data_IF_376132980733
#
_entry.id   IF_376132980733
#
_cell.length_a   1.000
_cell.length_b   1.000
_cell.length_c   1.000
_cell.angle_alpha   90.00
_cell.angle_beta   90.00
_cell.angle_gamma   90.00
#
_symmetry.space_group_name_H-M   'P 1'
#
loop_
_entity.id
_entity.type
_entity.pdbx_description
1 polymer ?
#
# COMPACT_ATOMS: atom_id res chain seq x y z
N UNK A 1 -9.08 -0.50 -12.84
CA UNK A 1 -8.17 0.53 -12.08
C UNK A 1 -9.25 1.90 -11.96
N UNK A 2 -9.07 2.67 -10.90
CA UNK A 2 -9.65 3.84 -11.07
C UNK A 2 -9.04 4.74 -9.92
N UNK A 3 -8.45 5.97 -10.09
CA UNK A 3 -7.71 7.22 -9.40
C UNK A 3 -8.84 8.12 -8.68
N UNK A 4 -8.70 7.87 -7.00
CA UNK A 4 -9.54 9.10 -6.98
C UNK A 4 -8.84 10.52 -6.52
N UNK A 5 -9.84 11.58 -6.80
CA UNK A 5 -9.26 13.09 -6.31
C UNK A 5 -8.89 12.83 -5.26
N UNK A 6 -7.98 13.96 -4.63
CA UNK A 6 -7.54 14.14 -3.49
C UNK A 6 -8.87 14.17 -2.76
N UNK A 7 -9.74 15.17 -2.78
CA UNK A 7 -11.21 15.74 -1.63
C UNK A 7 -11.46 13.88 -1.36
N UNK A 8 -12.07 13.38 -2.33
CA UNK A 8 -12.49 11.37 -2.28
C UNK A 8 -11.59 11.04 -1.77
N UNK A 9 -10.18 11.46 -1.41
CA UNK A 9 -9.36 10.53 -0.97
C UNK A 9 -9.32 10.83 0.35
N UNK A 10 -9.29 12.04 1.25
CA UNK A 10 -9.67 12.42 2.09
C UNK A 10 -10.52 11.65 3.29
N UNK A 11 -11.93 11.94 2.52
CA UNK A 11 -13.04 11.07 3.12
C UNK A 11 -12.77 9.59 3.18
N UNK A 12 -12.33 8.89 2.02
CA UNK A 12 -11.88 7.37 2.78
C UNK A 12 -11.01 7.20 3.68
N UNK A 13 -10.18 8.14 3.28
CA UNK A 13 -8.79 8.33 4.17
C UNK A 13 -9.16 8.07 5.85
N UNK A 14 -10.05 9.31 6.05
CA UNK A 14 -10.70 9.73 7.43
C UNK A 14 -11.29 8.21 7.82
N UNK A 15 -12.37 7.73 6.78
CA UNK A 15 -12.88 6.48 7.30
C UNK A 15 -11.96 5.33 8.08
N UNK A 16 -11.20 5.18 7.24
CA UNK A 16 -10.06 4.30 7.62
C UNK A 16 -9.42 4.47 8.67
N UNK A 17 -8.46 5.76 9.26
CA UNK A 17 -8.48 6.41 10.35
C UNK A 17 -8.72 6.03 11.26
N UNK A 18 -9.91 6.14 11.36
CA UNK A 18 -10.77 5.90 12.17
C UNK A 18 -10.67 4.64 13.06
N UNK A 19 -11.16 4.12 11.59
CA UNK A 19 -11.42 2.32 11.92
C UNK A 19 -9.78 1.92 12.44
N UNK A 20 -8.50 2.45 12.20
CA UNK A 20 -7.62 2.33 12.94
C UNK A 20 -7.67 2.71 14.29
N UNK A 21 -7.96 3.90 14.77
CA UNK A 21 -8.40 4.56 16.34
C UNK A 21 -9.04 3.91 16.98
N UNK A 22 -10.10 2.71 16.38
CA UNK A 22 -10.68 2.07 17.19
C UNK A 22 -10.02 0.60 17.58
N UNK A 23 -9.02 0.88 16.98
CA UNK A 23 -7.81 -0.72 17.43
C UNK A 23 -6.70 0.00 17.96
N UNK A 24 -6.72 -0.18 19.52
CA UNK A 24 -5.66 0.39 20.09
C UNK A 24 -4.03 -0.35 19.43
N UNK A 25 -3.46 -1.14 18.91
CA UNK A 25 -2.56 -1.58 18.68
C UNK A 25 -2.61 -2.44 17.10
N UNK A 26 -0.86 -2.28 16.35
CA UNK A 26 -1.50 -3.25 15.59
C UNK A 26 -1.27 -4.79 15.68
N UNK A 27 -1.51 -5.88 14.71
CA UNK A 27 -1.41 -7.17 15.75
C UNK A 27 0.39 -7.61 15.37
N UNK A 28 0.99 -6.87 14.04
CA UNK A 28 2.21 -7.07 14.11
C UNK A 28 2.97 -5.62 13.40
N UNK A 29 4.08 -5.50 14.14
CA UNK A 29 4.96 -4.60 12.93
C UNK A 29 6.20 -5.27 12.67
N UNK A 30 6.47 -5.00 11.31
CA UNK A 30 7.69 -5.30 10.84
C UNK A 30 8.40 -4.51 10.10
N UNK A 31 9.64 -4.42 10.54
CA UNK A 31 10.74 -3.53 9.89
C UNK A 31 11.85 -4.11 8.65
N UNK A 32 12.04 -3.15 8.18
CA UNK A 32 12.62 -3.63 6.77
C UNK A 32 13.85 -2.39 6.69
N UNK A 33 15.15 -2.82 5.56
CA UNK A 33 16.11 -1.86 5.27
C UNK A 33 15.38 -1.32 4.24
N UNK A 34 14.98 0.17 3.88
CA UNK A 34 15.04 0.95 2.20
C UNK A 34 15.94 0.85 1.67
N UNK A 35 17.13 -0.17 1.66
CA UNK A 35 17.87 -0.09 0.61
C UNK A 35 17.68 -0.87 -1.15
N UNK A 36 18.83 -1.12 -1.59
CA UNK A 36 18.77 -1.47 -3.26
C UNK A 36 18.14 -3.44 -2.62
N UNK A 37 17.26 -3.65 -2.12
CA UNK A 37 16.16 -4.45 -2.28
C UNK A 37 15.23 -4.78 -3.42
N UNK A 38 14.93 -5.90 -3.63
CA UNK A 38 13.95 -6.19 -4.86
C UNK A 38 13.05 -6.49 -3.70
N UNK A 39 12.19 -5.85 -4.24
CA UNK A 39 10.19 -5.33 -2.88
C UNK A 39 9.52 -6.37 -3.79
N UNK A 40 9.81 -6.95 -4.71
CA UNK A 40 8.43 -7.56 -5.37
C UNK A 40 8.02 -8.76 -4.80
N UNK A 41 8.15 -9.30 -4.36
CA UNK A 41 8.42 -10.98 -3.38
C UNK A 41 7.48 -10.89 -2.30
N UNK A 42 7.80 -9.37 -1.69
CA UNK A 42 7.00 -8.98 -0.47
C UNK A 42 5.49 -7.76 -0.89
N UNK A 43 5.98 -7.11 -2.29
CA UNK A 43 4.56 -6.90 -3.01
C UNK A 43 3.50 -7.59 -2.79
N UNK A 44 3.99 -8.86 -3.74
CA UNK A 44 3.14 -10.00 -3.96
C UNK A 44 2.65 -10.75 -2.53
N UNK A 45 3.14 -10.70 -1.64
CA UNK A 45 3.12 -11.56 -0.52
C UNK A 45 2.00 -10.69 -0.01
N UNK A 46 1.87 -9.55 0.08
CA UNK A 46 0.99 -8.23 0.73
C UNK A 46 -0.15 -8.88 -0.09
N UNK A 47 -0.17 -8.56 -1.77
CA UNK A 47 -1.12 -8.37 -1.92
C UNK A 47 -2.28 -10.01 -1.88
N UNK A 48 -1.49 -11.08 -2.21
CA UNK A 48 -2.30 -12.25 -1.85
C UNK A 48 -2.51 -12.41 -0.43
N UNK A 49 -2.22 -12.28 0.36
CA UNK A 49 -3.03 -11.92 2.03
C UNK A 49 -4.05 -10.81 2.09
N UNK A 50 -4.01 -10.15 1.32
CA UNK A 50 -5.06 -9.20 1.56
C UNK A 50 -6.00 -9.94 0.28
N UNK A 51 -6.23 -10.27 -0.48
CA UNK A 51 -6.88 -10.91 -1.70
C UNK A 51 -6.98 -12.26 -2.02
N UNK A 52 -6.32 -13.01 -0.68
CA UNK A 52 -7.03 -14.50 -0.24
C UNK A 52 -8.69 -14.37 0.27
N UNK A 53 -9.34 -13.95 1.04
CA UNK A 53 -10.38 -13.47 1.71
C UNK A 53 -11.51 -13.09 0.80
N UNK A 54 -11.37 -13.14 -0.45
CA UNK A 54 -12.59 -12.12 -1.23
C UNK A 54 -12.78 -13.15 -2.17
N UNK A 55 -13.97 -14.19 -2.07
CA UNK A 55 -15.47 -14.79 -2.68
C UNK A 55 -16.09 -13.62 -3.43
N UNK A 56 -16.33 -12.00 -3.04
CA UNK A 56 -17.16 -11.63 -3.77
C UNK A 56 -15.93 -10.28 -4.50
N UNK A 57 -16.35 -9.75 -5.29
CA UNK A 57 -16.04 -8.40 -5.87
C UNK A 57 -15.38 -7.46 -5.49
N UNK A 58 -14.26 -7.74 -4.86
CA UNK A 58 -13.48 -6.44 -3.96
C UNK A 58 -12.75 -5.51 -4.89
N UNK A 59 -12.91 -4.21 -4.10
CA UNK A 59 -12.29 -3.19 -4.60
C UNK A 59 -10.55 -3.50 -3.00
N UNK A 60 -9.61 -3.30 -3.71
CA UNK A 60 -8.39 -3.06 -3.05
C UNK A 60 -8.43 -1.65 -3.02
N UNK A 61 -7.73 -1.52 -2.37
CA UNK A 61 -7.92 0.21 -2.13
C UNK A 61 -6.67 1.00 -1.49
N UNK A 62 -5.84 1.51 -2.21
CA UNK A 62 -4.29 2.10 -2.11
C UNK A 62 -4.20 3.29 -1.73
N UNK A 63 -3.58 4.26 -0.78
CA UNK A 63 -3.57 5.60 -0.52
C UNK A 63 -2.85 5.77 -0.22
N UNK A 64 -1.81 6.61 -0.42
CA UNK A 64 -0.67 7.36 -0.23
C UNK A 64 -1.26 8.08 0.80
N UNK A 65 -0.58 8.51 1.90
CA UNK A 65 -0.85 9.65 2.85
C UNK A 65 0.36 10.01 3.45
N UNK A 66 0.10 11.68 3.62
CA UNK A 66 1.17 12.74 4.47
C UNK A 66 1.71 13.62 3.14
N UNK A 67 2.34 14.60 3.81
CA UNK A 67 2.36 15.83 3.16
C UNK A 67 3.81 15.90 2.60
N UNK A 68 4.33 15.07 2.80
CA UNK A 68 6.08 15.10 2.45
C UNK A 68 6.52 14.37 1.06
N UNK A 69 5.74 14.41 0.32
CA UNK A 69 5.95 13.71 -0.63
C UNK A 69 6.07 14.77 -2.33
N UNK A 70 7.32 15.69 -2.51
CA UNK A 70 8.00 16.06 -2.88
C UNK A 70 8.41 15.63 -4.33
N UNK A 71 7.08 15.33 -5.37
CA UNK A 71 7.00 14.66 -6.53
C UNK A 71 8.03 15.84 -7.62
N UNK A 72 8.48 17.01 -6.88
CA UNK A 72 9.11 17.70 -7.97
C UNK A 72 11.10 17.65 -7.58
N UNK A 73 11.04 16.56 -6.21
CA UNK A 73 12.46 16.62 -5.94
C UNK A 73 12.96 15.32 -6.47
N UNK A 74 12.13 14.21 -7.25
CA UNK A 74 12.26 12.97 -7.49
C UNK A 74 12.57 13.15 -8.83
N UNK A 75 13.67 13.47 -8.96
CA UNK A 75 14.58 13.04 -10.02
C UNK A 75 14.94 11.52 -10.26
N UNK A 76 14.59 10.76 -9.59
CA UNK A 76 15.03 9.29 -9.46
C UNK A 76 14.12 8.39 -10.54
N UNK A 77 15.16 7.49 -11.12
CA UNK A 77 14.63 6.59 -11.98
C UNK A 77 13.50 5.70 -11.47
N UNK A 78 13.29 5.27 -10.27
CA UNK A 78 12.34 5.12 -9.46
C UNK A 78 10.64 5.44 -9.56
N UNK A 79 10.86 6.83 -9.31
CA UNK A 79 9.96 7.86 -9.72
C UNK A 79 9.59 7.96 -11.43
N UNK A 80 10.53 8.16 -11.84
CA UNK A 80 10.17 8.02 -13.48
C UNK A 80 9.50 6.78 -13.82
N UNK A 81 9.88 5.65 -13.11
CA UNK A 81 9.16 4.46 -13.35
C UNK A 81 7.46 4.08 -13.01
N UNK A 82 7.50 5.04 -11.38
CA UNK A 82 5.82 5.49 -11.06
C UNK A 82 4.98 5.77 -11.95
N UNK A 83 5.84 7.10 -12.56
CA UNK A 83 4.70 7.59 -13.00
C UNK A 83 4.53 7.38 -14.93
N UNK A 84 5.72 6.61 -15.56
CA UNK A 84 5.11 6.26 -16.90
C UNK A 84 4.17 4.92 -16.25
N UNK A 85 4.03 3.80 -15.26
CA UNK A 85 2.74 2.92 -14.89
C UNK A 85 1.88 3.82 -14.87
N UNK A 86 1.54 4.83 -14.19
CA UNK A 86 0.54 5.88 -13.77
C UNK A 86 0.27 6.53 -14.71
N UNK A 87 0.91 7.03 -15.78
CA UNK A 87 -0.02 7.63 -17.45
C UNK A 87 -0.23 6.42 -18.44
N UNK A 88 0.41 4.86 -18.05
CA UNK A 88 0.00 4.17 -19.16
C UNK A 88 -1.40 3.35 -18.49
N UNK A 89 -1.58 3.63 -17.07
CA UNK A 89 -2.99 3.21 -16.63
C UNK A 89 -3.75 4.50 -16.53
N UNK A 90 -3.81 5.37 -17.45
CA UNK A 90 -4.87 6.31 -17.75
C UNK A 90 -4.95 7.77 -16.90
N UNK A 91 -3.36 7.83 -15.91
CA UNK A 91 -3.84 8.91 -14.49
C UNK A 91 -2.54 9.38 -15.06
N UNK A 92 -2.84 10.85 -15.35
CA UNK A 92 -2.03 11.73 -15.37
C UNK A 92 -1.77 13.09 -14.66
N UNK A 93 -3.03 12.83 -13.65
CA UNK A 93 -2.23 14.28 -12.33
C UNK A 93 -1.15 13.37 -11.68
N UNK A 94 -0.64 14.38 -10.71
CA UNK A 94 0.06 14.24 -9.44
C UNK A 94 -0.06 13.18 -8.79
N UNK A 95 0.61 13.08 -8.13
CA UNK A 95 0.00 11.55 -7.13
C UNK A 95 -0.67 12.81 -5.93
N UNK A 96 0.06 13.52 -5.46
CA UNK A 96 -0.65 14.82 -4.79
C UNK A 96 -2.15 15.02 -4.86
N UNK A 97 -2.96 14.96 -6.49
CA UNK A 97 -3.93 14.98 -6.85
C UNK A 97 -4.78 14.13 -7.20
N UNK A 98 -4.12 12.97 -7.26
CA UNK A 98 -4.73 11.60 -7.07
C UNK A 98 -4.24 10.82 -6.21
N UNK A 99 -4.41 10.37 -4.99
CA UNK A 99 -3.46 10.13 -3.92
C UNK A 99 -3.79 8.34 -3.84
N UNK A 100 -4.79 8.21 -3.81
CA UNK A 100 -5.89 6.69 -3.96
C UNK A 100 -5.81 5.93 -5.44
N UNK A 101 -5.55 5.27 -4.99
CA UNK A 101 -5.62 3.65 -6.02
C UNK A 101 -6.58 2.93 -6.02
N UNK A 102 -8.05 2.53 -6.42
CA UNK A 102 -8.46 1.51 -6.47
C UNK A 102 -8.52 0.31 -7.32
N UNK A 103 -8.49 -0.72 -6.96
CA UNK A 103 -7.91 -2.19 -7.84
C UNK A 103 -8.99 -3.19 -7.95
N UNK A 104 -9.81 -3.59 -9.04
CA UNK A 104 -10.38 -4.99 -8.68
C UNK A 104 -9.78 -6.06 -8.58
N UNK A 105 -10.50 -7.18 -7.97
CA UNK A 105 -9.80 -8.15 -7.93
C UNK A 105 -9.12 -9.10 -9.01
N UNK A 106 -9.34 -9.44 -10.43
CA UNK A 106 -8.72 -9.61 -11.29
C UNK A 106 -7.32 -8.40 -11.63
N UNK A 107 -7.37 -7.35 -11.50
CA UNK A 107 -6.13 -6.10 -11.46
C UNK A 107 -5.09 -6.73 -9.75
N UNK A 108 -4.88 -7.63 -9.54
CA UNK A 108 -4.02 -7.72 -8.42
C UNK A 108 -2.62 -7.73 -8.56
N UNK A 109 -2.36 -7.95 -9.92
CA UNK A 109 -0.86 -7.39 -10.12
C UNK A 109 -0.69 -6.01 -10.17
N UNK A 110 -1.39 -4.99 -10.59
CA UNK A 110 -2.01 -3.78 -10.59
C UNK A 110 -1.18 -3.70 -9.48
N UNK A 111 -2.19 -4.18 -8.31
CA UNK A 111 -2.28 -3.53 -6.66
C UNK A 111 -0.58 -4.14 -6.38
N UNK A 112 -0.13 -5.19 -6.77
CA UNK A 112 1.17 -5.83 -6.50
C UNK A 112 2.63 -4.73 -7.05
N UNK A 113 2.09 -4.16 -7.90
CA UNK A 113 3.26 -3.56 -8.65
C UNK A 113 2.97 -1.73 -7.89
N UNK A 114 2.18 -1.89 -7.33
CA UNK A 114 2.23 -0.05 -6.63
C UNK A 114 2.32 -0.53 -5.62
N UNK A 115 1.75 -1.19 -4.69
CA UNK A 115 3.00 -1.59 -3.16
C UNK A 115 4.18 -1.92 -3.33
N UNK A 116 4.87 -2.14 -4.25
CA UNK A 116 6.26 -2.36 -5.31
C UNK A 116 6.95 -1.26 -4.81
N UNK A 117 6.52 0.15 -5.54
CA UNK A 117 6.65 0.94 -5.48
C UNK A 117 6.42 1.60 -3.92
N UNK A 118 5.80 1.29 -3.55
CA UNK A 118 5.69 2.08 -2.03
C UNK A 118 6.83 2.23 -1.19
N UNK A 119 7.38 0.76 -0.82
CA UNK A 119 7.88 0.20 -0.55
C UNK A 119 9.20 0.30 -0.81
N UNK A 120 9.62 0.21 -2.24
CA UNK A 120 10.83 1.06 -2.96
C UNK A 120 11.28 2.66 -2.82
N UNK A 121 9.98 3.41 -2.77
CA UNK A 121 10.11 4.82 -2.77
C UNK A 121 9.41 5.61 -0.97
N UNK A 122 9.50 4.42 0.06
CA UNK A 122 9.29 4.52 1.42
C UNK A 122 8.25 5.20 1.85
N UNK A 123 6.88 5.12 1.04
CA UNK A 123 5.81 5.52 0.99
C UNK A 123 5.39 5.40 2.13
N UNK A 124 4.70 6.58 3.17
CA UNK A 124 3.68 6.06 3.72
C UNK A 124 2.19 5.78 2.94
N UNK A 125 1.91 4.70 3.62
CA UNK A 125 0.34 4.27 2.47
C UNK A 125 -0.57 2.93 3.54
N UNK A 126 -1.44 3.58 2.95
CA UNK A 126 -2.68 2.44 3.53
C UNK A 126 -3.28 1.61 2.81
N UNK A 127 -2.98 0.43 2.38
CA UNK A 127 -3.60 -0.54 1.72
C UNK A 127 -4.68 -1.68 2.34
N UNK A 128 -5.44 -1.30 1.74
CA UNK A 128 -6.62 -2.08 2.08
C UNK A 128 -7.70 -2.92 1.46
N UNK A 129 -8.45 -4.13 1.90
CA UNK A 129 -9.46 -4.45 1.23
C UNK A 129 -10.72 -4.28 1.71
N UNK A 130 -11.81 -4.15 0.80
CA UNK A 130 -13.25 -3.40 1.46
C UNK A 130 -12.85 -2.67 3.35
N UNK A 131 -13.30 -1.00 3.36
CA UNK A 131 -13.26 -0.18 4.58
C UNK A 131 -13.65 -1.37 5.56
N UNK A 132 -12.57 -1.77 6.76
CA UNK A 132 -12.15 -2.30 7.80
C UNK A 132 -12.19 -4.03 7.84
N UNK A 133 -12.20 -4.44 6.75
CA UNK A 133 -11.38 -6.17 6.93
C UNK A 133 -10.08 -6.23 6.78
N UNK A 134 -9.17 -5.99 6.09
CA UNK A 134 -8.15 -5.74 6.25
C UNK A 134 -7.34 -4.83 5.77
N UNK A 135 -6.48 -4.55 6.86
CA UNK A 135 -5.45 -2.97 6.73
C UNK A 135 -4.23 -3.39 7.09
N UNK A 136 -3.17 -3.01 6.39
CA UNK A 136 -1.90 -2.95 6.06
C UNK A 136 -1.47 -1.70 6.47
N UNK A 137 -1.01 -0.48 6.98
CA UNK A 137 0.26 0.46 6.60
C UNK A 137 1.51 0.06 6.37
N UNK A 138 2.02 0.58 4.98
CA UNK A 138 3.71 0.72 4.75
C UNK A 138 3.49 2.49 5.38
N UNK A 139 5.03 2.20 5.95
CA UNK A 139 5.65 3.66 6.72
C UNK A 139 6.95 4.12 5.85
N UNK A 140 7.40 5.58 5.58
CA UNK A 140 8.84 6.01 5.36
C UNK A 140 9.60 5.86 6.42
N UNK A 141 9.05 5.32 7.76
CA UNK A 141 10.34 4.82 8.35
C UNK A 141 10.39 3.31 8.60
N UNK A 142 10.50 2.63 7.26
CA UNK A 142 10.99 1.35 6.94
C UNK A 142 9.99 0.50 7.36
N UNK A 143 8.96 0.81 8.14
CA UNK A 143 7.98 -0.98 8.74
C UNK A 143 6.54 -0.81 8.18
N UNK A 144 5.96 -2.17 8.48
CA UNK A 144 4.48 -2.44 7.77
C UNK A 144 4.07 -2.56 8.89
N UNK A 145 2.73 -2.07 9.23
CA UNK A 145 2.06 -2.20 10.15
C UNK A 145 0.81 -2.79 9.99
N UNK A 146 0.92 -4.08 10.64
CA UNK A 146 -0.65 -5.17 9.76
C UNK A 146 -1.75 -5.03 11.11
N UNK A 147 -2.94 -4.65 10.64
CA UNK A 147 -3.50 -3.96 11.68
C UNK A 147 -5.01 -5.25 11.75
N UNK A 148 -5.57 -5.51 10.97
CA UNK A 148 -6.33 -6.02 10.79
C UNK A 148 -6.36 -7.22 9.34
N UNK A 149 -6.51 -8.84 9.60
CA UNK A 149 -6.19 -9.62 8.62
C UNK A 149 -6.73 -10.76 8.96
N UNK A 150 -7.02 -11.72 8.27
CA UNK A 150 -7.51 -13.13 8.65
C UNK A 150 -6.28 -14.19 8.82
N UNK A 151 -5.10 -13.46 7.82
CA UNK A 151 -3.59 -14.48 7.54
C UNK A 151 -2.45 -13.64 8.25
N UNK A 152 -2.94 -12.72 9.02
CA UNK A 152 -2.02 -11.78 9.31
C UNK A 152 -0.15 -12.54 9.79
N UNK A 153 -0.92 -13.78 10.37
CA UNK A 153 0.56 -14.57 10.74
C UNK A 153 1.38 -15.09 9.55
N UNK A 154 0.39 -15.72 9.17
CA UNK A 154 0.95 -16.57 7.69
C UNK A 154 1.73 -15.01 6.44
N UNK A 155 1.30 -13.76 6.41
CA UNK A 155 1.71 -12.67 5.71
C UNK A 155 2.93 -12.23 6.59
N UNK A 156 2.84 -11.50 7.72
CA UNK A 156 4.32 -11.77 8.85
C UNK A 156 5.50 -12.89 8.43
N UNK A 157 4.55 -14.09 8.60
CA UNK A 157 5.88 -15.73 8.47
C UNK A 157 6.89 -15.20 7.09
N UNK A 158 5.80 -15.09 6.01
CA UNK A 158 6.57 -14.37 4.50
C UNK A 158 7.23 -13.68 4.44
N UNK A 159 6.74 -12.51 5.01
CA UNK A 159 7.48 -11.34 5.04
C UNK A 159 8.85 -11.57 5.76
N UNK A 160 8.90 -11.84 7.15
CA UNK A 160 10.20 -12.25 7.34
C UNK A 160 11.37 -13.64 7.00
N UNK A 161 10.47 -14.35 6.04
CA UNK A 161 11.41 -14.81 5.15
C UNK A 161 12.14 -14.29 3.54
N UNK A 162 11.82 -12.95 3.61
CA UNK A 162 12.42 -12.21 2.85
C UNK A 162 12.94 -10.61 3.72
N UNK A 163 13.10 -11.43 4.93
CA UNK A 163 14.41 -10.48 6.03
C UNK A 163 13.83 -9.33 6.45
N UNK A 164 12.66 -9.26 6.52
CA UNK A 164 11.53 -8.32 7.58
C UNK A 164 12.11 -8.96 9.18
N UNK A 165 11.67 -8.15 10.10
CA UNK A 165 11.97 -8.60 11.55
C UNK A 165 10.91 -7.50 12.30
N UNK A 166 10.03 -8.67 13.10
CA UNK A 166 9.36 -8.05 14.21
C UNK A 166 10.37 -7.25 15.40
N UNK A 167 9.78 -6.03 15.83
CA UNK A 167 10.08 -5.59 17.07
C UNK A 167 9.24 -5.86 18.38
#
# INVERSE_FOLDING_TARGET
MRFFARYEADLLEKKVRRQIADQVHPKMVLYYNSGDRDYSDAAKAITAAIGAFTRASLQFTFCVTGDGWNEGAATSERWGRYRKWRTANGENRRLYDAPWHQFEHHESEQLSKVVEFALQLGWDAIVCAEPGRQLLLLSHDDRIEIYRGFEWRRLAEKLIAFGYWPR
#
